data_IF_114061874871
#
_entry.id   IF_114061874871
#
_cell.length_a   1.000
_cell.length_b   1.000
_cell.length_c   1.000
_cell.angle_alpha   90.00
_cell.angle_beta   90.00
_cell.angle_gamma   90.00
#
_symmetry.space_group_name_H-M   'P 1'
#
loop_
_entity.id
_entity.type
_entity.pdbx_description
1 polymer ?
#
# COMPACT_ATOMS: atom_id res chain seq x y z
N UNK A 1 6.54 7.75 9.86
CA UNK A 1 6.39 7.05 8.90
C UNK A 1 7.74 6.17 9.07
N UNK A 2 7.40 4.84 7.95
CA UNK A 2 7.93 3.63 8.07
C UNK A 2 8.35 3.79 6.03
N UNK A 3 9.31 3.83 5.99
CA UNK A 3 9.88 2.98 4.81
C UNK A 3 10.70 2.04 4.74
N UNK A 4 10.37 0.84 3.80
CA UNK A 4 11.11 -0.25 2.99
C UNK A 4 11.32 -0.33 2.07
N UNK A 5 12.95 0.28 2.02
CA UNK A 5 13.46 0.57 0.58
C UNK A 5 14.84 -1.28 -0.11
N UNK A 6 14.19 -2.41 1.05
CA UNK A 6 15.16 -3.40 0.48
C UNK A 6 14.09 -4.75 0.18
N UNK A 7 12.77 -4.71 -0.04
CA UNK A 7 11.83 -5.58 -0.31
C UNK A 7 10.78 -5.13 -0.71
N UNK A 8 11.26 -5.40 -2.13
CA UNK A 8 10.36 -4.86 -3.12
C UNK A 8 9.53 -6.46 -3.04
N UNK A 9 7.98 -5.53 -3.31
CA UNK A 9 6.45 -6.35 -2.62
C UNK A 9 6.06 -6.69 -1.59
N UNK A 10 6.94 -6.25 -0.65
CA UNK A 10 7.00 -6.73 0.68
C UNK A 10 6.37 -5.49 1.81
N UNK A 11 6.18 -4.80 1.28
CA UNK A 11 5.73 -3.38 2.30
C UNK A 11 4.64 -3.67 2.62
N UNK A 12 3.01 -4.14 1.97
CA UNK A 12 2.01 -4.42 2.05
C UNK A 12 2.07 -5.59 3.07
N UNK A 13 2.80 -6.36 2.91
CA UNK A 13 2.78 -7.74 3.89
C UNK A 13 3.54 -6.85 5.01
N UNK A 14 4.44 -6.49 5.60
CA UNK A 14 5.40 -5.64 6.50
C UNK A 14 3.59 -4.67 7.44
N UNK A 15 3.71 -4.23 6.57
CA UNK A 15 2.56 -3.21 7.38
C UNK A 15 1.20 -3.87 7.57
N UNK A 16 0.39 -4.88 6.83
CA UNK A 16 -0.10 -5.80 7.32
C UNK A 16 0.39 -6.73 8.77
N UNK A 17 0.87 -7.06 8.32
CA UNK A 17 1.54 -7.77 9.71
C UNK A 17 1.48 -6.59 11.20
N UNK A 18 1.73 -5.64 11.11
CA UNK A 18 1.75 -4.34 11.60
C UNK A 18 0.28 -4.15 12.34
N UNK A 19 -0.59 -4.36 10.93
CA UNK A 19 -2.01 -3.73 11.68
C UNK A 19 -2.48 -4.70 12.47
N UNK A 20 -2.52 -6.27 12.50
CA UNK A 20 -3.05 -7.46 13.45
C UNK A 20 -2.28 -7.03 14.55
N UNK A 21 -0.47 -6.40 14.68
CA UNK A 21 -0.22 -6.76 15.72
C UNK A 21 -0.63 -5.24 16.40
N UNK A 22 -0.97 -3.90 15.99
CA UNK A 22 -1.45 -2.67 16.82
C UNK A 22 -2.91 -2.73 16.28
N UNK A 23 -4.31 -3.54 17.00
CA UNK A 23 -4.76 -3.24 16.46
C UNK A 23 -6.28 -1.96 16.95
N UNK A 24 -5.47 -1.21 17.83
CA UNK A 24 -5.77 0.03 18.24
C UNK A 24 -4.66 1.27 17.14
N UNK A 25 -4.35 1.16 16.57
CA UNK A 25 -3.08 2.07 15.28
C UNK A 25 -3.98 1.78 14.08
N UNK A 26 -4.69 3.32 13.86
CA UNK A 26 -4.74 2.84 12.43
C UNK A 26 -3.05 2.72 11.11
N UNK A 27 -3.18 1.45 10.23
CA UNK A 27 -2.38 1.47 9.48
C UNK A 27 -2.45 1.67 8.07
N UNK A 28 -1.67 2.70 7.29
CA UNK A 28 -1.98 2.93 6.07
C UNK A 28 -0.48 2.51 5.38
N UNK A 29 -0.89 1.64 4.39
CA UNK A 29 0.34 1.28 3.14
C UNK A 29 0.44 2.13 1.96
N UNK A 30 1.39 3.05 1.66
CA UNK A 30 1.84 2.66 0.23
C UNK A 30 2.57 1.96 -0.37
N UNK A 31 1.52 1.37 -1.89
CA UNK A 31 2.68 0.38 -2.36
C UNK A 31 2.44 0.60 -3.88
N UNK A 32 3.32 0.28 -4.45
CA UNK A 32 3.20 0.28 -5.64
C UNK A 32 2.63 -1.16 -6.66
N UNK A 33 1.50 -0.42 -7.77
CA UNK A 33 1.49 -1.36 -8.86
C UNK A 33 2.43 -2.91 -9.20
N UNK A 34 3.44 -2.27 -9.62
CA UNK A 34 4.37 -3.49 -9.72
C UNK A 34 4.73 -4.52 -8.42
N UNK A 35 4.93 -3.96 -7.29
CA UNK A 35 5.45 -4.18 -6.38
C UNK A 35 3.86 -5.11 -5.53
N UNK A 36 3.04 -4.39 -5.53
CA UNK A 36 1.35 -5.32 -5.27
C UNK A 36 1.74 -6.34 -6.23
N UNK A 37 2.39 -6.55 -7.59
CA UNK A 37 1.95 -7.74 -8.38
C UNK A 37 2.97 -8.91 -7.73
N UNK A 38 4.41 -8.38 -6.97
CA UNK A 38 5.32 -8.94 -7.06
C UNK A 38 4.62 -10.35 -5.50
N UNK A 39 3.63 -9.40 -4.95
CA UNK A 39 3.42 -10.00 -3.92
C UNK A 39 1.58 -10.25 -3.57
N UNK A 40 1.27 -10.68 -4.94
CA UNK A 40 -0.17 -10.83 -4.97
C UNK A 40 -1.13 -11.48 -4.05
N UNK A 41 -0.14 -12.34 -3.54
CA UNK A 41 -1.39 -13.44 -2.33
C UNK A 41 -1.33 -12.82 -1.29
N UNK A 42 -0.83 -11.41 -1.08
CA UNK A 42 -1.41 -10.67 0.26
C UNK A 42 -2.34 -10.14 0.34
N UNK A 43 -3.11 -9.61 -0.73
CA UNK A 43 -4.52 -9.81 -0.80
C UNK A 43 -5.74 -11.17 -0.45
N UNK A 44 -5.42 -11.93 -0.47
CA UNK A 44 -5.71 -13.38 -0.32
C UNK A 44 -5.71 -13.26 1.29
N UNK A 45 -4.47 -13.01 1.74
CA UNK A 45 -4.30 -13.12 3.53
C UNK A 45 -4.92 -12.10 4.12
N UNK A 46 -5.16 -11.06 3.38
CA UNK A 46 -5.64 -10.45 4.01
C UNK A 46 -7.38 -10.73 4.60
N UNK A 47 -7.83 -11.84 3.71
CA UNK A 47 -9.16 -11.76 3.96
C UNK A 47 -9.36 -12.78 4.56
N UNK A 48 -8.31 -13.53 5.15
CA UNK A 48 -8.07 -14.79 6.12
C UNK A 48 -8.31 -14.05 7.69
N UNK A 49 -7.33 -13.34 7.84
CA UNK A 49 -6.81 -12.42 9.18
C UNK A 49 -7.50 -11.16 8.46
N UNK A 50 -8.73 -10.26 8.78
CA UNK A 50 -9.19 -9.22 8.29
C UNK A 50 -8.68 -8.52 9.75
N UNK A 51 -7.61 -7.15 9.05
CA UNK A 51 -7.54 -6.25 10.14
C UNK A 51 -8.16 -5.04 9.82
N UNK A 52 -9.41 -4.70 10.69
CA UNK A 52 -9.76 -3.48 10.64
C UNK A 52 -9.74 -2.37 10.38
N UNK A 53 -8.30 -2.00 10.89
CA UNK A 53 -7.41 -1.00 11.15
C UNK A 53 -6.28 -0.52 10.04
N UNK A 54 -6.53 -1.61 9.17
CA UNK A 54 -5.42 -1.73 7.73
C UNK A 54 -6.37 -1.11 6.50
N UNK A 55 -5.30 0.00 5.95
CA UNK A 55 -5.72 0.46 4.56
C UNK A 55 -4.13 -0.09 3.45
N UNK A 56 -4.60 -0.48 2.31
CA UNK A 56 -3.66 -0.51 1.21
C UNK A 56 -3.77 0.33 -0.10
N UNK A 57 -3.02 1.04 -0.25
CA UNK A 57 -3.29 2.11 -0.82
C UNK A 57 -2.32 1.92 -2.27
N UNK A 58 -2.48 0.96 -3.31
CA UNK A 58 -1.79 0.66 -4.23
C UNK A 58 -2.09 1.91 -5.60
N UNK A 59 -0.66 2.49 -5.46
CA UNK A 59 -0.42 3.70 -6.45
C UNK A 59 0.15 3.04 -7.94
N UNK A 60 -0.79 3.25 -8.83
CA UNK A 60 -1.04 2.85 -10.33
C UNK A 60 0.18 3.58 -10.99
N UNK A 61 1.22 3.62 -11.54
CA UNK A 61 1.85 4.40 -12.22
C UNK A 61 2.49 3.65 -13.72
N UNK A 62 1.53 2.19 -13.57
CA UNK A 62 2.14 1.42 -14.84
C UNK A 62 3.83 1.03 -14.94
N UNK A 63 4.66 1.81 -14.10
CA UNK A 63 6.55 1.52 -14.30
C UNK A 63 6.74 1.30 -12.63
N UNK A 64 7.94 0.53 -12.90
CA UNK A 64 9.02 0.53 -11.70
C UNK A 64 9.76 1.60 -11.49
N UNK A 65 9.63 2.52 -11.17
CA UNK A 65 10.63 3.89 -11.42
C UNK A 65 11.57 3.43 -10.44
N UNK A 66 11.61 2.56 -9.27
CA UNK A 66 12.62 2.41 -8.27
C UNK A 66 14.07 2.16 -9.12
N UNK A 67 13.33 1.22 -9.71
CA UNK A 67 14.91 0.23 -10.53
C UNK A 67 15.02 0.47 -12.19
N UNK A 68 14.12 1.90 -13.05
CA UNK A 68 14.81 2.29 -13.46
C UNK A 68 13.77 2.03 -14.96
N UNK A 69 12.26 2.76 -14.41
CA UNK A 69 11.36 2.77 -15.05
C UNK A 69 10.98 1.81 -15.96
N UNK A 70 11.02 0.50 -15.78
CA UNK A 70 10.65 -0.01 -16.85
C UNK A 70 9.30 -0.46 -16.30
N UNK A 71 8.21 -0.73 -17.58
CA UNK A 71 6.90 -1.28 -17.48
C UNK A 71 6.60 -2.24 -16.93
N UNK A 72 5.34 -2.28 -15.82
CA UNK A 72 5.13 -2.96 -15.32
C UNK A 72 4.04 -4.12 -16.39
N UNK A 73 4.39 -5.81 -15.91
CA UNK A 73 3.97 -6.64 -16.61
C UNK A 73 1.96 -6.13 -16.29
N UNK A 74 1.18 -6.43 -17.60
CA UNK A 74 -0.11 -6.17 -17.45
C UNK A 74 -0.14 -4.68 -17.40
N UNK A 75 0.62 -3.64 -17.63
CA UNK A 75 0.40 -2.27 -17.31
C UNK A 75 -1.11 -1.68 -18.26
N UNK A 76 -1.47 -1.05 -17.50
CA UNK A 76 -3.21 -0.49 -18.40
C UNK A 76 -4.15 -1.57 -18.60
N UNK A 77 -3.87 -2.54 -18.11
CA UNK A 77 -4.73 -4.01 -18.51
C UNK A 77 -5.38 -4.72 -17.19
N UNK A 78 -4.38 -4.25 -16.33
CA UNK A 78 -4.54 -5.04 -15.03
C UNK A 78 -5.71 -4.59 -14.25
N UNK A 79 -6.62 -4.93 -13.65
CA UNK A 79 -7.65 -4.23 -12.74
C UNK A 79 -7.56 -4.61 -11.64
N UNK A 80 -6.63 -4.02 -10.76
CA UNK A 80 -6.04 -4.31 -9.23
C UNK A 80 -7.16 -4.27 -8.61
N UNK A 81 -8.17 -3.40 -8.43
CA UNK A 81 -9.52 -2.97 -7.57
C UNK A 81 -10.12 -4.50 -7.77
N UNK A 82 -10.21 -5.08 -9.55
CA UNK A 82 -10.67 -6.45 -9.34
C UNK A 82 -10.03 -7.60 -8.69
N UNK A 83 -8.99 -7.20 -8.99
CA UNK A 83 -7.83 -8.43 -7.74
C UNK A 83 -8.14 -8.60 -6.90
N UNK A 84 -8.26 -7.47 -6.00
CA UNK A 84 -8.80 -6.93 -4.68
C UNK A 84 -10.44 -7.68 -4.24
N UNK A 85 -11.36 -7.54 -4.90
CA UNK A 85 -12.44 -7.68 -4.54
C UNK A 85 -12.81 -9.45 -5.10
N UNK A 86 -11.43 -9.91 -6.42
CA UNK A 86 -11.83 -11.34 -6.46
C UNK A 86 -11.06 -11.97 -5.15
N UNK A 87 -10.04 -11.19 -4.68
CA UNK A 87 -9.63 -11.84 -3.42
C UNK A 87 -11.02 -11.69 -1.99
N UNK A 88 -11.77 -11.05 -2.38
CA UNK A 88 -13.10 -11.18 -1.19
C UNK A 88 -12.64 -9.67 -0.44
N UNK A 89 -11.55 -8.75 -0.77
CA UNK A 89 -11.78 -7.66 0.07
C UNK A 89 -13.29 -6.76 -0.60
N UNK A 90 -14.24 -6.64 0.56
CA UNK A 90 -15.20 -5.77 0.24
C UNK A 90 -14.90 -4.02 0.14
N UNK A 91 -14.20 -3.61 0.38
CA UNK A 91 -14.35 -2.23 0.88
C UNK A 91 -13.01 -2.04 -0.08
N UNK A 92 -13.13 -1.24 -1.53
CA UNK A 92 -11.83 -1.30 -2.64
C UNK A 92 -12.62 -0.12 -3.45
N UNK A 93 -11.70 0.78 -4.03
CA UNK A 93 -11.89 1.98 -4.75
C UNK A 93 -11.03 2.20 -5.49
N UNK A 94 -11.40 2.69 -6.68
CA UNK A 94 -10.38 3.54 -7.79
C UNK A 94 -10.66 5.29 -7.56
N UNK A 95 -9.43 5.28 -7.58
CA UNK A 95 -9.48 6.99 -7.28
C UNK A 95 -8.46 7.24 -8.70
N UNK A 96 -9.72 8.14 -9.59
CA UNK A 96 -8.63 8.58 -10.96
C UNK A 96 -8.47 9.88 -10.97
N UNK A 97 -9.12 10.61 -10.23
CA UNK A 97 -9.12 12.35 -10.22
C UNK A 97 -9.26 12.54 -8.73
N UNK A 98 -8.88 13.76 -9.01
CA UNK A 98 -9.11 14.66 -7.42
C UNK A 98 -10.66 14.72 -6.85
N UNK A 99 -11.39 14.50 -7.79
CA UNK A 99 -12.72 14.73 -7.34
C UNK A 99 -13.24 13.34 -6.70
N UNK A 100 -12.49 12.68 -6.75
CA UNK A 100 -12.70 10.99 -6.31
C UNK A 100 -12.09 10.67 -5.51
N UNK A 101 -11.09 11.85 -4.89
CA UNK A 101 -10.40 11.37 -3.97
C UNK A 101 -11.06 12.25 -2.51
N UNK A 102 -11.30 13.59 -2.91
CA UNK A 102 -12.14 14.21 -1.90
C UNK A 102 -13.11 13.30 -1.96
N UNK A 103 -13.91 13.22 -2.03
CA UNK A 103 -15.70 11.92 -2.17
C UNK A 103 -15.14 10.97 -1.82
N UNK A 104 -13.48 9.94 -1.58
CA UNK A 104 -13.76 8.77 -1.20
C UNK A 104 -13.11 8.32 -0.10
N UNK A 105 -12.02 9.11 0.06
CA UNK A 105 -10.92 9.73 0.94
C UNK A 105 -11.28 9.41 2.59
N UNK A 106 -12.46 10.81 3.16
CA UNK A 106 -13.24 10.54 4.06
C UNK A 106 -13.94 9.41 4.67
N UNK A 107 -15.01 8.88 3.65
CA UNK A 107 -15.87 8.22 4.58
C UNK A 107 -15.07 6.38 3.96
N UNK A 108 -13.56 6.37 3.66
CA UNK A 108 -13.65 4.96 3.91
C UNK A 108 -12.15 5.10 4.79
N UNK A 109 -11.73 6.01 5.21
CA UNK A 109 -10.52 5.65 6.23
C UNK A 109 -11.71 5.76 7.65
N UNK A 110 -12.53 6.41 7.48
CA UNK A 110 -13.92 6.09 8.52
C UNK A 110 -14.44 4.25 8.80
N UNK A 111 -14.58 3.83 7.47
CA UNK A 111 -14.82 2.93 7.74
C UNK A 111 -13.76 1.31 7.84
N UNK A 112 -14.69 0.21 8.56
CA UNK A 112 -13.74 -0.74 9.07
C UNK A 112 -12.90 -1.36 7.94
N UNK A 113 -11.75 -1.67 7.87
CA UNK A 113 -11.04 -2.57 7.08
C UNK A 113 -10.89 -4.40 6.94
N UNK A 114 -10.11 -4.75 6.50
CA UNK A 114 -8.89 -4.65 5.39
C UNK A 114 -10.14 -3.63 4.17
N UNK A 115 -8.90 -2.40 3.69
CA UNK A 115 -9.68 -1.90 2.43
C UNK A 115 -8.84 -1.51 1.55
N UNK A 116 -9.09 -1.62 0.33
CA UNK A 116 -7.98 -1.35 -0.62
C UNK A 116 -8.47 -0.19 -1.83
N UNK A 117 -7.59 0.77 -1.79
CA UNK A 117 -7.16 2.16 -2.81
C UNK A 117 -6.96 1.60 -4.20
N UNK A 118 -7.33 1.65 -5.18
CA UNK A 118 -6.47 2.15 -6.39
C UNK A 118 -5.73 3.31 -6.68
N UNK A 119 -5.28 4.14 -6.48
CA UNK A 119 -4.96 4.99 -6.79
C UNK A 119 -4.17 4.98 -8.37
N UNK A 120 -4.80 6.03 -9.32
CA UNK A 120 -4.13 6.01 -10.59
C UNK A 120 -3.13 7.51 -10.14
N UNK A 121 -2.25 7.36 -10.57
CA UNK A 121 -1.41 8.26 -10.99
C UNK A 121 -0.10 8.05 -12.17
N UNK A 122 0.15 9.56 -12.43
CA UNK A 122 1.11 9.27 -13.43
C UNK A 122 2.30 9.19 -13.03
N UNK A 123 3.40 8.47 -13.73
CA UNK A 123 4.99 8.72 -13.41
C UNK A 123 5.78 10.17 -13.25
N UNK A 124 6.59 10.04 -12.01
CA UNK A 124 7.17 11.35 -11.18
C UNK A 124 8.59 11.49 -12.39
N UNK A 125 8.47 12.78 -12.98
CA UNK A 125 9.30 13.41 -13.75
C UNK A 125 10.49 13.46 -12.81
N UNK A 126 10.40 13.41 -11.54
CA UNK A 126 11.72 13.74 -11.13
C UNK A 126 12.18 12.51 -10.13
N UNK A 127 13.26 12.39 -10.04
CA UNK A 127 13.85 11.23 -9.02
C UNK A 127 13.55 11.08 -7.75
N UNK A 128 12.71 10.03 -7.09
CA UNK A 128 12.28 9.96 -5.66
C UNK A 128 13.85 10.13 -4.74
N UNK A 129 13.40 11.32 -3.95
CA UNK A 129 13.95 11.17 -2.94
C UNK A 129 14.30 10.17 -2.04
N UNK A 130 15.63 9.39 -2.10
CA UNK A 130 15.78 8.48 -0.99
C UNK A 130 16.24 8.43 0.20
N UNK A 131 16.13 7.99 1.23
CA UNK A 131 16.00 8.08 2.88
C UNK A 131 17.19 8.50 3.43
N UNK A 132 17.31 9.40 3.76
CA UNK A 132 18.85 10.20 4.46
C UNK A 132 19.67 8.78 5.41
N UNK A 133 18.53 8.17 5.80
CA UNK A 133 18.81 7.17 7.65
C UNK A 133 18.76 6.26 6.95
N UNK A 134 19.92 5.62 7.57
CA UNK A 134 20.05 4.01 7.73
C UNK A 134 19.02 3.10 7.74
N UNK A 135 18.70 1.95 7.14
CA UNK A 135 17.44 1.31 7.30
C UNK A 135 16.90 0.59 9.13
N UNK A 136 18.22 -0.07 9.48
CA UNK A 136 18.65 -0.05 11.00
C UNK A 136 17.93 1.11 11.98
N UNK A 137 17.96 2.65 11.95
CA UNK A 137 18.27 3.38 12.58
C UNK A 137 16.29 3.54 12.46
N UNK A 138 16.22 3.72 11.58
CA UNK A 138 14.56 3.73 11.18
C UNK A 138 13.62 2.94 11.51
N UNK A 139 14.49 1.50 11.14
CA UNK A 139 13.41 0.38 12.31
C UNK A 139 13.38 0.32 14.04
N UNK A 140 14.54 0.79 14.34
CA UNK A 140 14.65 1.02 15.89
C UNK A 140 13.62 2.02 16.36
N UNK A 141 13.65 3.44 15.21
CA UNK A 141 13.00 4.66 15.49
C UNK A 141 11.06 4.06 15.13
N UNK A 142 10.84 3.14 14.59
CA UNK A 142 9.75 2.80 14.41
C UNK A 142 9.36 2.16 15.39
N UNK A 143 10.20 0.58 15.99
CA UNK A 143 10.02 -0.30 17.36
C UNK A 143 9.61 1.01 18.37
N UNK A 144 10.21 1.83 18.60
CA UNK A 144 10.41 2.72 19.83
C UNK A 144 8.91 3.62 19.82
N UNK A 145 8.65 3.81 18.69
CA UNK A 145 7.04 4.38 18.59
C UNK A 145 6.37 3.24 18.63
N UNK A 146 6.21 2.22 18.13
CA UNK A 146 4.96 1.46 18.54
C UNK A 146 5.04 0.86 20.03
N UNK A 147 6.11 0.89 20.95
CA UNK A 147 6.35 0.64 22.15
C UNK A 147 5.99 1.43 23.03
N UNK A 148 5.90 2.67 22.90
CA UNK A 148 5.89 3.30 23.94
C UNK A 148 7.04 4.59 24.39
N UNK A 149 8.08 4.12 23.77
CA UNK A 149 9.36 4.97 23.76
C UNK A 149 10.01 4.30 24.76
#
# INVERSE_FOLDING_TARGET
FAHVDSAMGHAADFAYGLAIAQPNRRVLCLNGDGSTLMCLGTLVTMTQHPAPNFTLVITENGTYEVTGSQIVPGAGAVDFAGLARAAGIEHVVTIASEADFDAHLAAHFDSPGPSVFVWKIEKADEPVPKPSRPIRDRAHDLRAALTGG
#
